data_IF_586465149215
#
_entry.id   IF_586465149215
#
_cell.length_a   1.000
_cell.length_b   1.000
_cell.length_c   1.000
_cell.angle_alpha   90.00
_cell.angle_beta   90.00
_cell.angle_gamma   90.00
#
_symmetry.space_group_name_H-M   'P 1'
#
loop_
_entity.id
_entity.type
_entity.pdbx_description
1 polymer ?
#
# COMPACT_ATOMS: atom_id res chain seq x y z
N UNK A 1 8.02 -18.79 14.66
CA UNK A 1 8.66 -20.14 14.52
C UNK A 1 7.76 -21.11 13.08
N UNK A 2 6.57 -21.54 13.75
CA UNK A 2 5.78 -22.40 13.18
C UNK A 2 4.98 -21.26 11.40
N UNK A 3 5.21 -20.41 11.71
CA UNK A 3 4.43 -19.77 10.84
C UNK A 3 5.33 -19.13 9.61
N UNK A 4 6.60 -19.11 10.27
CA UNK A 4 7.58 -18.89 8.83
C UNK A 4 7.55 -19.73 7.98
N UNK A 5 8.03 -21.07 8.55
CA UNK A 5 7.91 -22.78 7.84
C UNK A 5 7.09 -22.82 6.71
N UNK A 6 6.08 -22.45 7.07
CA UNK A 6 4.82 -22.63 6.28
C UNK A 6 4.64 -21.67 5.12
N UNK A 7 5.42 -20.46 5.18
CA UNK A 7 5.54 -19.15 4.48
C UNK A 7 6.65 -19.64 3.29
N UNK A 8 7.77 -20.39 4.12
CA UNK A 8 9.04 -20.73 3.61
C UNK A 8 8.91 -22.07 2.38
N UNK A 9 7.42 -23.18 3.00
CA UNK A 9 7.63 -24.26 2.34
C UNK A 9 6.43 -23.62 1.03
N UNK A 10 5.00 -23.00 0.76
CA UNK A 10 4.65 -22.29 0.02
C UNK A 10 5.95 -21.36 -0.96
N UNK A 11 6.07 -20.82 -0.25
CA UNK A 11 7.42 -20.12 -1.35
C UNK A 11 8.19 -21.48 -2.55
N UNK A 12 8.89 -22.65 -1.64
CA UNK A 12 9.82 -23.16 -2.16
C UNK A 12 8.51 -24.00 -3.17
N UNK A 13 7.39 -24.88 -2.66
CA UNK A 13 6.26 -25.40 -3.25
C UNK A 13 6.19 -24.41 -5.00
N UNK A 14 6.04 -23.52 -4.60
CA UNK A 14 5.39 -22.29 -5.68
C UNK A 14 6.43 -22.41 -6.46
N UNK A 15 7.90 -22.03 -6.11
CA UNK A 15 8.65 -21.54 -7.29
C UNK A 15 8.75 -22.90 -7.78
N UNK A 16 9.40 -23.64 -7.34
CA UNK A 16 9.46 -24.72 -7.62
C UNK A 16 8.42 -25.66 -8.92
N UNK A 17 7.02 -25.20 -8.82
CA UNK A 17 6.17 -25.32 -9.59
C UNK A 17 6.43 -24.98 -10.86
N UNK A 18 7.34 -23.46 -10.82
CA UNK A 18 6.76 -22.60 -11.66
C UNK A 18 7.77 -23.11 -12.83
N UNK A 19 9.21 -23.71 -11.66
CA UNK A 19 10.13 -23.71 -12.78
C UNK A 19 10.26 -25.30 -13.34
N UNK A 20 9.30 -26.45 -12.72
CA UNK A 20 8.94 -27.13 -13.84
C UNK A 20 8.53 -27.13 -14.79
N UNK A 21 7.83 -26.15 -15.07
CA UNK A 21 7.09 -25.58 -16.21
C UNK A 21 8.68 -24.79 -17.37
N UNK A 22 8.56 -23.88 -16.59
CA UNK A 22 9.90 -23.10 -17.17
C UNK A 22 11.23 -23.64 -17.53
N UNK A 23 11.70 -24.64 -16.63
CA UNK A 23 12.71 -25.31 -16.74
C UNK A 23 12.31 -26.62 -17.79
N UNK A 24 11.60 -27.52 -17.74
CA UNK A 24 11.39 -28.16 -18.93
C UNK A 24 11.10 -27.42 -20.20
N UNK A 25 10.93 -26.54 -20.56
CA UNK A 25 10.65 -25.78 -22.09
C UNK A 25 12.61 -25.27 -22.13
N UNK A 26 12.57 -24.91 -20.81
CA UNK A 26 14.14 -24.66 -21.64
C UNK A 26 15.67 -25.40 -21.56
N UNK A 27 14.81 -26.76 -20.78
CA UNK A 27 16.18 -28.04 -20.76
C UNK A 27 16.69 -27.95 -21.83
N UNK A 28 16.01 -28.64 -23.08
CA UNK A 28 16.75 -28.90 -24.49
C UNK A 28 17.46 -27.49 -25.26
N UNK A 29 17.23 -26.49 -24.68
CA UNK A 29 18.41 -25.69 -25.33
C UNK A 29 19.45 -25.01 -24.11
N UNK A 30 19.55 -25.22 -23.06
CA UNK A 30 20.17 -25.10 -22.04
C UNK A 30 21.54 -25.76 -22.23
N UNK A 31 22.71 -25.71 -22.16
CA UNK A 31 24.08 -26.25 -21.55
C UNK A 31 23.50 -27.03 -20.02
N UNK A 32 24.09 -28.47 -19.79
CA UNK A 32 23.41 -29.31 -19.08
C UNK A 32 22.37 -29.54 -18.65
N UNK A 33 21.20 -29.29 -19.08
CA UNK A 33 19.75 -29.16 -19.03
C UNK A 33 19.91 -29.58 -17.57
N UNK A 34 19.11 -29.86 -17.08
CA UNK A 34 18.28 -30.23 -15.73
C UNK A 34 18.91 -29.50 -14.76
N UNK A 35 20.85 -29.79 -15.48
CA UNK A 35 21.65 -29.57 -13.61
C UNK A 35 21.10 -27.71 -13.39
N UNK A 36 21.51 -27.12 -14.84
CA UNK A 36 21.17 -25.45 -15.12
C UNK A 36 20.27 -25.18 -14.64
N UNK A 37 19.32 -25.98 -15.17
CA UNK A 37 17.64 -25.11 -14.23
C UNK A 37 17.82 -25.65 -12.73
N UNK A 38 18.42 -26.47 -12.48
CA UNK A 38 18.17 -26.95 -10.94
C UNK A 38 18.99 -25.70 -9.97
N UNK A 39 20.29 -25.08 -10.37
CA UNK A 39 20.99 -24.19 -10.04
C UNK A 39 20.38 -22.62 -10.25
N UNK A 40 19.62 -22.47 -11.40
CA UNK A 40 18.84 -21.41 -11.66
C UNK A 40 17.63 -21.31 -10.80
N UNK A 41 16.69 -22.80 -10.41
CA UNK A 41 15.88 -22.54 -9.51
C UNK A 41 16.25 -22.05 -7.89
N UNK A 42 17.15 -22.95 -7.93
CA UNK A 42 18.10 -22.96 -6.45
C UNK A 42 18.58 -21.15 -6.15
N UNK A 43 18.80 -20.58 -7.14
CA UNK A 43 19.32 -19.53 -7.07
C UNK A 43 17.97 -18.30 -6.52
N UNK A 44 16.96 -18.47 -7.29
CA UNK A 44 15.58 -18.11 -6.78
C UNK A 44 14.94 -17.90 -5.74
N UNK A 45 15.72 -19.26 -5.00
CA UNK A 45 15.09 -19.43 -3.49
C UNK A 45 15.88 -19.18 -2.30
N UNK A 46 17.34 -19.12 -2.84
CA UNK A 46 18.50 -19.24 -1.91
C UNK A 46 18.05 -17.66 -1.07
N UNK A 47 17.48 -16.61 -1.81
CA UNK A 47 17.20 -15.33 -1.03
C UNK A 47 16.64 -15.37 0.30
N UNK A 48 15.29 -16.33 -0.15
CA UNK A 48 14.11 -16.56 1.00
C UNK A 48 14.80 -16.69 2.41
N UNK A 49 16.14 -17.83 1.99
CA UNK A 49 16.60 -18.56 3.54
C UNK A 49 17.41 -17.45 3.93
N UNK A 50 17.71 -16.44 3.64
CA UNK A 50 18.35 -15.04 4.15
C UNK A 50 17.83 -14.13 4.81
N UNK A 51 16.38 -13.93 3.52
CA UNK A 51 15.59 -13.16 4.44
C UNK A 51 14.52 -14.05 5.89
N UNK A 52 14.66 -15.26 5.99
CA UNK A 52 13.67 -16.03 7.17
C UNK A 52 14.69 -15.78 7.90
N UNK A 53 16.12 -15.95 7.58
CA UNK A 53 16.59 -15.79 8.57
C UNK A 53 17.08 -14.29 9.50
N UNK A 54 16.88 -13.41 9.43
CA UNK A 54 16.72 -12.36 9.15
C UNK A 54 15.22 -11.22 9.37
N UNK A 55 14.52 -12.43 9.55
CA UNK A 55 12.91 -12.06 10.03
C UNK A 55 13.02 -12.07 11.87
N UNK A 56 12.61 -10.78 11.97
CA UNK A 56 12.76 -9.90 13.90
C UNK A 56 13.84 -9.58 14.11
N UNK A 57 14.97 -9.32 13.35
CA UNK A 57 16.44 -8.89 13.57
C UNK A 57 16.14 -7.67 12.94
N UNK A 58 16.45 -6.73 13.86
CA UNK A 58 15.93 -5.14 14.00
C UNK A 58 16.97 -4.75 12.25
N UNK A 59 17.81 -5.30 11.86
CA UNK A 59 18.81 -4.77 10.69
C UNK A 59 17.96 -4.92 9.37
N UNK A 60 18.14 -3.80 8.59
CA UNK A 60 18.10 -3.54 7.45
C UNK A 60 19.02 -4.28 6.38
N UNK A 61 17.96 -4.44 5.27
CA UNK A 61 19.28 -5.17 4.42
C UNK A 61 19.84 -3.96 3.77
N UNK A 62 21.80 -3.80 3.52
CA UNK A 62 22.39 -2.78 3.05
C UNK A 62 21.56 -2.72 0.89
N UNK A 63 21.94 -1.47 1.16
CA UNK A 63 21.66 -0.79 -0.27
C UNK A 63 21.84 -1.66 -1.25
N UNK A 64 22.92 -2.82 -1.32
CA UNK A 64 23.01 -3.42 -2.31
C UNK A 64 22.47 -4.92 -2.09
N UNK A 65 22.53 -5.06 -1.01
CA UNK A 65 21.39 -6.22 -0.75
C UNK A 65 20.20 -6.24 -1.51
N UNK A 66 19.90 -5.00 -0.98
CA UNK A 66 18.56 -4.40 -1.56
C UNK A 66 18.27 -4.28 -2.63
N UNK A 67 19.07 -4.26 -3.99
CA UNK A 67 19.09 -3.90 -5.28
C UNK A 67 18.86 -5.47 -5.46
N UNK A 68 20.08 -5.97 -5.59
CA UNK A 68 20.86 -7.25 -6.25
C UNK A 68 20.16 -8.44 -5.92
N UNK A 69 19.87 -8.48 -4.23
CA UNK A 69 19.09 -9.46 -3.73
C UNK A 69 17.78 -9.67 -3.62
N UNK A 70 17.41 -8.53 -2.51
CA UNK A 70 15.59 -8.66 -2.47
C UNK A 70 14.90 -8.13 -3.38
N UNK A 71 15.18 -7.06 -4.30
CA UNK A 71 14.00 -7.02 -5.14
C UNK A 71 13.98 -7.83 -6.61
N UNK A 72 15.24 -8.35 -6.44
CA UNK A 72 14.92 -9.14 -7.95
C UNK A 72 14.06 -10.90 -7.65
N UNK A 73 14.51 -11.04 -6.19
CA UNK A 73 13.77 -12.00 -5.93
C UNK A 73 12.29 -12.01 -5.96
N UNK A 74 11.65 -10.66 -4.92
CA UNK A 74 9.82 -10.05 -5.16
C UNK A 74 10.00 -10.08 -6.56
N UNK A 75 10.35 -9.47 -7.72
CA UNK A 75 10.43 -9.30 -8.76
C UNK A 75 10.02 -10.70 -9.25
N UNK A 76 10.87 -11.65 -9.13
CA UNK A 76 10.91 -13.08 -9.83
C UNK A 76 9.61 -13.81 -9.26
N UNK A 77 9.44 -13.77 -7.64
CA UNK A 77 8.12 -14.38 -7.30
C UNK A 77 7.05 -13.87 -8.04
N UNK A 78 6.62 -12.75 -8.18
CA UNK A 78 5.69 -12.11 -8.94
C UNK A 78 5.02 -12.65 -10.29
N UNK A 79 6.36 -12.06 -11.47
CA UNK A 79 6.42 -12.76 -12.36
C UNK A 79 6.51 -14.02 -12.82
N UNK A 80 7.07 -15.06 -12.48
CA UNK A 80 7.89 -15.90 -12.47
C UNK A 80 6.22 -17.06 -12.69
N UNK A 81 5.09 -16.84 -12.04
CA UNK A 81 4.14 -17.54 -12.36
C UNK A 81 3.38 -16.85 -13.67
N UNK A 82 3.26 -16.04 -14.09
CA UNK A 82 2.96 -15.23 -15.28
C UNK A 82 3.52 -15.85 -16.56
N UNK A 83 5.06 -15.70 -16.26
CA UNK A 83 6.04 -16.68 -17.22
C UNK A 83 5.70 -18.26 -17.55
N UNK A 84 5.17 -18.41 -16.74
CA UNK A 84 5.18 -20.49 -16.53
C UNK A 84 3.64 -20.39 -17.47
N UNK A 85 2.65 -19.66 -16.95
CA UNK A 85 1.85 -19.65 -17.72
C UNK A 85 1.59 -18.98 -19.14
N UNK A 86 2.22 -18.33 -19.36
CA UNK A 86 2.45 -17.91 -20.94
C UNK A 86 3.77 -19.26 -21.73
N UNK A 87 4.14 -20.13 -20.92
CA UNK A 87 5.50 -21.26 -21.51
C UNK A 87 3.94 -22.01 -21.77
N UNK A 88 2.68 -22.41 -20.70
CA UNK A 88 1.46 -23.29 -21.06
C UNK A 88 0.74 -23.29 -21.90
N UNK A 89 0.48 -21.65 -22.48
CA UNK A 89 -0.45 -21.10 -23.35
C UNK A 89 0.42 -21.53 -24.69
N UNK A 90 1.65 -21.29 -24.80
CA UNK A 90 2.53 -21.55 -26.13
C UNK A 90 2.62 -22.88 -26.13
N UNK A 91 2.48 -23.39 -25.38
CA UNK A 91 2.60 -25.18 -25.44
C UNK A 91 1.58 -25.69 -26.22
N UNK A 92 0.62 -25.58 -25.81
CA UNK A 92 -1.00 -25.59 -26.08
C UNK A 92 -1.15 -25.26 -26.99
N UNK A 93 -0.68 -24.18 -27.63
CA UNK A 93 -1.11 -23.21 -28.84
C UNK A 93 -0.36 -24.18 -30.46
N UNK A 94 0.74 -24.45 -29.73
CA UNK A 94 1.71 -25.00 -30.76
C UNK A 94 1.77 -26.86 -30.91
N UNK A 95 0.35 -27.32 -30.48
CA UNK A 95 0.51 -28.79 -30.23
C UNK A 95 -0.64 -29.46 -31.40
N UNK A 96 -1.24 -28.55 -31.93
CA UNK A 96 -1.83 -28.73 -32.96
C UNK A 96 -1.23 -28.79 -34.25
N UNK A 97 0.40 -28.54 -33.90
CA UNK A 97 1.04 -28.47 -35.34
C UNK A 97 2.58 -29.54 -34.88
N UNK A 98 2.47 -30.18 -33.90
CA UNK A 98 3.39 -31.02 -33.08
C UNK A 98 4.37 -29.96 -32.80
N UNK A 99 4.84 -28.69 -32.62
CA UNK A 99 5.22 -27.93 -32.49
C UNK A 99 5.39 -27.00 -31.26
N UNK A 100 4.72 -27.94 -30.10
CA UNK A 100 4.26 -27.50 -28.72
C UNK A 100 5.26 -27.11 -28.01
N UNK A 101 6.94 -27.76 -28.00
CA UNK A 101 7.64 -27.29 -27.19
C UNK A 101 8.68 -25.64 -27.87
N UNK A 102 8.38 -25.90 -28.95
CA UNK A 102 9.03 -24.35 -29.74
C UNK A 102 8.15 -23.29 -29.31
N UNK A 103 7.01 -23.60 -29.74
CA UNK A 103 6.01 -22.35 -28.92
C UNK A 103 5.61 -21.97 -27.81
N UNK A 104 6.19 -22.91 -26.80
CA UNK A 104 6.04 -22.80 -25.65
C UNK A 104 7.39 -21.58 -24.87
N UNK A 105 8.22 -22.50 -25.97
CA UNK A 105 10.13 -21.60 -25.56
C UNK A 105 9.45 -19.60 -26.32
N UNK A 106 9.37 -19.84 -27.21
CA UNK A 106 9.00 -18.50 -27.95
C UNK A 106 7.69 -17.66 -26.92
N UNK A 107 6.88 -18.36 -26.86
CA UNK A 107 5.82 -17.46 -25.63
C UNK A 107 6.82 -17.16 -24.41
N UNK A 108 7.48 -18.13 -23.62
CA UNK A 108 8.52 -17.75 -22.57
C UNK A 108 9.34 -16.82 -23.05
N UNK A 109 10.06 -16.41 -23.87
CA UNK A 109 10.72 -15.52 -24.64
C UNK A 109 10.18 -14.56 -24.65
N UNK A 110 8.79 -13.79 -25.56
CA UNK A 110 8.11 -12.97 -25.61
C UNK A 110 7.34 -12.37 -24.24
N UNK A 111 6.83 -13.35 -23.58
CA UNK A 111 6.83 -13.18 -21.76
C UNK A 111 7.57 -12.25 -21.16
N UNK A 112 8.50 -13.10 -21.07
CA UNK A 112 10.01 -12.31 -20.36
C UNK A 112 9.88 -10.90 -20.99
N UNK A 113 10.02 -10.90 -22.36
CA UNK A 113 10.46 -9.81 -22.56
C UNK A 113 9.12 -7.89 -22.37
N UNK A 114 7.99 -9.01 -22.08
CA UNK A 114 6.96 -8.46 -22.17
C UNK A 114 7.15 -7.75 -20.63
N UNK A 115 7.23 -8.74 -19.53
CA UNK A 115 7.00 -8.97 -18.03
C UNK A 115 8.50 -7.49 -17.71
N UNK A 116 9.45 -8.00 -18.33
CA UNK A 116 10.85 -7.14 -18.16
C UNK A 116 10.25 -5.56 -18.64
N UNK A 117 9.34 -4.86 -19.35
CA UNK A 117 8.90 -3.75 -20.24
C UNK A 117 7.94 -3.59 -18.53
N UNK A 118 6.94 -4.55 -18.74
CA UNK A 118 6.12 -4.10 -17.47
C UNK A 118 6.75 -3.80 -15.93
N UNK A 119 7.98 -4.53 -15.96
CA UNK A 119 8.62 -4.12 -14.55
C UNK A 119 9.36 -2.76 -14.39
N UNK A 120 10.12 -2.65 -15.85
CA UNK A 120 10.24 -1.14 -15.38
C UNK A 120 9.35 -0.03 -15.69
N UNK A 121 8.27 -0.34 -16.56
CA UNK A 121 7.25 0.68 -16.40
C UNK A 121 6.55 1.27 -14.88
N UNK A 122 6.50 -0.41 -14.47
CA UNK A 122 5.86 -0.18 -12.49
C UNK A 122 7.29 0.36 -11.62
N UNK A 123 8.03 0.01 -12.06
CA UNK A 123 9.14 0.78 -11.53
C UNK A 123 9.47 2.80 -11.71
N UNK A 124 9.42 2.80 -12.65
CA UNK A 124 9.18 4.34 -12.99
C UNK A 124 7.67 4.72 -12.72
N UNK A 125 6.92 4.30 -12.37
CA UNK A 125 5.47 4.41 -11.99
C UNK A 125 5.78 4.59 -10.37
N UNK A 126 6.20 3.70 -9.76
CA UNK A 126 6.47 3.80 -8.26
C UNK A 126 7.56 5.14 -7.70
N UNK A 127 8.23 5.62 -8.73
CA UNK A 127 9.35 6.44 -8.43
C UNK A 127 8.58 7.71 -8.76
N UNK A 128 7.31 8.06 -9.10
CA UNK A 128 6.70 9.26 -9.47
C UNK A 128 5.29 9.50 -8.79
N UNK A 129 5.52 10.80 -7.81
CA UNK A 129 4.89 11.32 -6.83
C UNK A 129 3.73 12.22 -7.81
N UNK A 130 2.60 11.49 -7.40
CA UNK A 130 1.40 12.09 -8.00
C UNK A 130 0.56 12.79 -7.40
N UNK A 131 0.30 14.33 -7.53
CA UNK A 131 -0.20 15.14 -6.65
C UNK A 131 -2.02 15.44 -6.95
N UNK A 132 -3.17 14.14 -6.97
CA UNK A 132 -4.09 14.89 -7.09
C UNK A 132 -5.11 15.56 -6.34
N UNK A 133 -5.70 16.14 -7.75
CA UNK A 133 -7.09 17.43 -6.83
C UNK A 133 -8.23 17.21 -7.11
N UNK A 134 -9.13 17.02 -6.25
CA UNK A 134 -10.17 16.55 -5.94
C UNK A 134 -11.26 17.37 -5.60
N UNK A 135 -12.31 17.97 -5.92
CA UNK A 135 -13.34 18.20 -5.53
C UNK A 135 -14.22 17.98 -4.98
N UNK A 136 -14.66 17.88 -3.50
CA UNK A 136 -15.60 17.19 -2.96
C UNK A 136 -16.90 18.15 -3.13
N UNK A 137 -17.86 17.58 -3.44
CA UNK A 137 -19.51 18.49 -3.20
C UNK A 137 -20.07 17.90 -2.14
N UNK A 138 -20.64 18.62 -1.15
CA UNK A 138 -21.33 18.05 0.30
C UNK A 138 -22.78 19.06 -0.14
N UNK A 139 -23.51 18.06 -0.31
CA UNK A 139 -24.94 18.60 -0.25
C UNK A 139 -25.03 19.48 1.12
N UNK A 140 -25.94 20.98 1.41
CA UNK A 140 -25.70 21.30 2.90
C UNK A 140 -24.67 21.78 3.39
N UNK A 141 -23.20 21.82 2.29
CA UNK A 141 -22.01 22.26 3.18
C UNK A 141 -22.16 23.62 4.35
N UNK A 142 -21.87 23.82 5.55
CA UNK A 142 -21.53 25.03 6.17
C UNK A 142 -21.13 25.59 5.70
N UNK A 143 -21.69 26.97 5.67
CA UNK A 143 -21.10 28.30 4.89
C UNK A 143 -19.58 28.42 5.22
N UNK A 144 -19.04 28.55 6.07
CA UNK A 144 -17.44 28.50 6.93
C UNK A 144 -16.75 27.29 6.66
N UNK A 145 -17.32 26.58 6.07
CA UNK A 145 -16.60 25.05 5.13
C UNK A 145 -16.24 25.32 3.70
N UNK A 146 -16.79 26.20 2.97
CA UNK A 146 -16.58 26.60 1.58
C UNK A 146 -15.46 26.87 1.50
N UNK A 147 -14.54 25.83 0.05
CA UNK A 147 -13.71 26.18 -0.45
C UNK A 147 -12.30 25.35 0.48
N UNK A 148 -12.67 24.79 1.85
CA UNK A 148 -11.38 24.41 2.73
C UNK A 148 -10.76 23.23 2.16
N UNK A 149 -9.50 23.54 2.06
CA UNK A 149 -8.31 22.78 1.16
C UNK A 149 -8.05 21.67 2.45
N UNK A 150 -8.25 20.49 2.27
CA UNK A 150 -7.56 19.43 3.13
C UNK A 150 -6.36 18.56 2.23
N UNK A 151 -5.18 17.71 2.83
CA UNK A 151 -4.39 17.47 1.86
C UNK A 151 -4.34 16.02 2.90
N UNK A 152 -4.40 15.65 1.99
CA UNK A 152 -4.19 13.92 2.69
C UNK A 152 -2.70 12.85 2.19
N UNK A 153 -2.24 12.71 2.85
CA UNK A 153 -1.25 11.64 3.27
C UNK A 153 -1.46 10.45 3.76
N UNK A 154 -1.43 9.21 2.98
CA UNK A 154 -1.35 8.10 3.37
C UNK A 154 -0.43 7.06 2.49
N UNK A 155 -0.15 5.82 3.81
CA UNK A 155 0.65 4.21 2.85
C UNK A 155 2.37 5.17 2.61
N UNK A 156 2.87 6.04 3.24
CA UNK A 156 4.09 6.21 2.79
C UNK A 156 5.07 5.02 3.28
N UNK A 157 4.98 4.20 4.11
CA UNK A 157 5.55 2.91 4.66
C UNK A 157 7.17 3.38 4.21
N UNK A 158 7.37 4.37 4.84
CA UNK A 158 8.57 4.53 5.39
C UNK A 158 9.35 3.65 5.90
N UNK A 159 10.45 2.87 5.35
CA UNK A 159 10.77 1.84 5.62
C UNK A 159 12.09 1.78 4.42
N UNK A 160 13.26 0.71 5.17
CA UNK A 160 13.80 0.43 4.26
C UNK A 160 14.39 0.69 2.67
N UNK A 161 12.89 0.57 2.07
CA UNK A 161 12.90 1.27 0.40
C UNK A 161 12.51 2.21 -0.18
N UNK A 162 12.28 3.10 1.15
CA UNK A 162 11.42 4.66 1.01
C UNK A 162 13.37 5.67 1.03
N UNK A 163 12.91 6.06 0.18
CA UNK A 163 13.95 7.48 -0.40
C UNK A 163 13.74 7.99 0.33
N UNK A 164 14.69 8.80 1.13
CA UNK A 164 14.83 10.10 1.72
C UNK A 164 14.43 11.81 0.87
N UNK A 165 14.72 11.35 -0.74
CA UNK A 165 14.37 12.43 -1.75
C UNK A 165 12.87 12.37 -1.85
N UNK A 166 12.63 11.00 -2.06
CA UNK A 166 10.59 10.81 -1.98
C UNK A 166 10.31 11.54 -1.15
N UNK A 167 10.53 11.51 0.20
CA UNK A 167 9.76 11.97 1.11
C UNK A 167 9.99 13.71 1.26
N UNK A 168 11.05 14.09 0.69
CA UNK A 168 11.11 15.52 0.84
C UNK A 168 10.44 16.09 -0.48
N UNK A 169 10.15 15.34 -1.12
CA UNK A 169 9.29 16.01 -2.71
C UNK A 169 7.77 15.88 -1.78
N UNK A 170 7.72 15.11 -1.32
CA UNK A 170 6.10 14.53 -0.83
C UNK A 170 5.92 16.09 0.54
N UNK A 171 7.26 16.06 1.17
CA UNK A 171 6.71 17.01 2.36
C UNK A 171 6.72 18.75 1.66
N UNK A 172 7.43 18.45 0.73
CA UNK A 172 7.18 19.44 -0.56
C UNK A 172 5.87 20.27 -1.31
N UNK A 173 5.92 19.18 -1.68
CA UNK A 173 4.48 18.75 -2.40
C UNK A 173 3.28 19.41 -1.64
N UNK A 174 3.38 18.59 -0.43
CA UNK A 174 2.32 19.49 0.93
C UNK A 174 2.17 21.03 1.05
N UNK A 175 3.42 20.84 1.12
CA UNK A 175 3.62 22.92 1.45
C UNK A 175 3.01 23.74 0.37
N UNK A 176 3.32 22.93 -0.64
CA UNK A 176 2.77 23.88 -1.92
C UNK A 176 1.26 24.29 -2.26
N UNK A 177 0.76 22.74 -1.82
CA UNK A 177 -0.71 23.06 -1.85
C UNK A 177 -1.33 24.21 -0.81
N UNK A 178 -0.45 24.72 0.34
CA UNK A 178 -1.30 25.75 1.28
C UNK A 178 -2.24 25.07 1.66
N UNK A 179 -2.04 23.73 2.66
CA UNK A 179 -3.85 23.32 3.28
C UNK A 179 -4.46 24.36 4.69
N UNK A 180 -5.52 23.85 4.62
CA UNK A 180 -6.18 24.16 5.96
C UNK A 180 -6.03 23.36 6.88
N UNK A 181 -6.03 22.43 6.53
CA UNK A 181 -5.84 21.03 7.59
C UNK A 181 -5.19 19.99 6.27
N UNK A 182 -3.96 18.70 7.61
CA UNK A 182 -3.80 17.65 6.83
C UNK A 182 -4.21 16.58 7.32
N UNK A 183 -4.60 15.75 6.87
CA UNK A 183 -4.85 14.25 6.80
C UNK A 183 -3.70 13.24 6.81
N UNK A 184 -3.21 12.71 8.40
CA UNK A 184 -2.22 11.64 7.48
C UNK A 184 -2.98 10.23 8.00
N UNK A 185 -3.38 8.96 7.24
CA UNK A 185 -4.63 8.21 7.24
C UNK A 185 -3.41 7.16 7.21
N UNK A 186 -2.69 6.90 8.03
CA UNK A 186 -2.18 5.71 8.37
C UNK A 186 -1.06 5.31 7.35
N UNK A 187 -0.24 4.09 7.98
CA UNK A 187 0.57 3.33 7.16
C UNK A 187 2.09 4.52 6.90
N UNK A 188 2.21 5.11 8.21
CA UNK A 188 3.40 5.96 7.87
C UNK A 188 4.31 4.88 8.02
N UNK A 189 4.67 4.16 8.80
CA UNK A 189 5.95 3.45 8.71
C UNK A 189 5.46 1.67 8.13
N UNK A 190 6.99 1.26 7.72
CA UNK A 190 6.58 -0.07 7.44
C UNK A 190 6.44 -1.25 8.22
N UNK A 191 7.33 -1.66 8.38
CA UNK A 191 7.29 -2.94 9.62
C UNK A 191 8.30 -2.92 11.09
N UNK A 192 8.76 -1.46 11.26
CA UNK A 192 9.65 -1.30 12.45
C UNK A 192 9.00 0.42 13.22
N UNK A 193 9.92 0.44 14.44
CA UNK A 193 8.94 1.52 15.67
C UNK A 193 10.19 2.78 14.52
N UNK A 194 11.35 2.26 14.77
CA UNK A 194 12.70 3.12 14.50
C UNK A 194 12.26 3.78 13.13
N UNK A 195 11.57 3.33 12.25
CA UNK A 195 11.23 3.87 10.63
C UNK A 195 10.43 5.54 11.39
N UNK A 196 9.86 5.58 12.66
CA UNK A 196 8.89 6.61 12.76
C UNK A 196 10.00 8.12 12.74
N UNK A 197 11.29 7.57 12.78
CA UNK A 197 12.81 8.74 12.93
C UNK A 197 13.29 9.47 11.40
N UNK A 198 13.05 8.56 10.80
CA UNK A 198 12.94 9.07 8.83
C UNK A 198 11.51 9.54 8.96
N UNK A 199 10.68 9.33 9.09
CA UNK A 199 9.59 10.05 9.00
C UNK A 199 9.66 11.38 9.71
N UNK A 200 9.92 11.19 10.92
CA UNK A 200 9.86 12.62 11.69
C UNK A 200 11.10 13.74 11.01
N UNK A 201 12.21 12.82 10.55
CA UNK A 201 13.17 13.97 10.25
C UNK A 201 12.51 14.81 8.81
N UNK A 202 11.49 13.79 8.42
CA UNK A 202 11.09 14.66 6.37
C UNK A 202 9.88 15.44 6.65
N UNK A 203 8.87 15.10 8.14
CA UNK A 203 7.63 15.97 8.35
C UNK A 203 7.93 16.56 9.04
N UNK A 204 8.16 16.50 10.29
CA UNK A 204 8.66 17.54 11.05
C UNK A 204 8.50 19.11 10.47
N UNK A 205 7.78 20.04 11.04
CA UNK A 205 7.28 21.47 10.63
C UNK A 205 6.34 21.34 9.11
N UNK A 206 5.60 20.08 9.11
CA UNK A 206 4.21 20.39 8.65
C UNK A 206 3.43 20.62 9.62
N UNK A 207 2.64 22.17 8.78
CA UNK A 207 1.97 22.96 9.89
C UNK A 207 0.71 23.04 8.99
N UNK A 208 -0.10 23.08 9.36
CA UNK A 208 -2.21 23.83 8.68
C UNK A 208 -2.65 24.65 9.93
N UNK A 209 -3.49 25.69 9.20
CA UNK A 209 -4.23 26.16 10.36
C UNK A 209 -4.76 25.55 11.35
N UNK A 210 -5.68 24.87 10.78
CA UNK A 210 -6.39 23.93 11.28
C UNK A 210 -5.86 22.29 12.15
N UNK A 211 -4.64 22.08 11.84
CA UNK A 211 -3.54 21.07 12.28
C UNK A 211 -3.36 20.19 11.28
N UNK A 212 -2.61 19.45 11.92
CA UNK A 212 -1.99 18.06 11.33
C UNK A 212 -2.69 16.61 12.26
N UNK A 213 -3.71 16.01 11.34
CA UNK A 213 -3.97 14.80 11.97
C UNK A 213 -3.67 13.38 11.95
N UNK A 214 -3.41 12.53 12.06
CA UNK A 214 -2.75 11.33 12.33
C UNK A 214 -3.64 10.53 12.61
N UNK A 215 -3.64 9.20 12.42
CA UNK A 215 -4.59 8.06 12.36
C UNK A 215 -3.51 6.60 12.46
N UNK A 216 -3.62 5.72 13.10
CA UNK A 216 -3.40 4.11 12.61
C UNK A 216 -3.53 3.48 11.56
N UNK A 217 -2.87 2.91 10.27
CA UNK A 217 -2.64 1.93 9.77
C UNK A 217 -2.15 0.74 10.07
N UNK A 218 -2.36 -0.04 9.91
CA UNK A 218 -2.33 -1.58 10.09
C UNK A 218 -0.87 -1.96 10.30
N UNK A 219 0.39 -1.22 9.20
CA UNK A 219 1.52 -1.21 9.29
C UNK A 219 1.67 -0.97 10.64
N UNK A 220 1.82 0.34 10.95
CA UNK A 220 1.94 1.00 12.07
C UNK A 220 1.68 0.48 13.50
N UNK A 221 0.59 -0.89 13.30
CA UNK A 221 0.29 -1.92 14.82
C UNK A 221 1.45 -2.62 14.27
N UNK A 222 1.86 -3.18 13.60
CA UNK A 222 2.42 -4.36 13.42
C UNK A 222 4.40 -3.74 13.82
N UNK A 223 4.23 -2.39 13.18
CA UNK A 223 5.69 -1.50 13.78
C UNK A 223 5.88 -1.65 15.21
N UNK A 224 4.48 -1.70 16.34
CA UNK A 224 4.61 -1.28 17.68
C UNK A 224 3.63 -0.09 17.36
N UNK A 225 2.65 -0.12 17.52
CA UNK A 225 1.98 0.87 17.45
C UNK A 225 2.03 2.34 18.66
N UNK A 226 2.52 1.97 20.16
CA UNK A 226 2.67 3.03 21.11
C UNK A 226 4.31 3.31 20.56
N UNK A 227 5.31 3.05 19.97
CA UNK A 227 6.52 3.87 19.73
C UNK A 227 5.90 4.80 18.61
N UNK A 228 5.08 4.37 17.44
CA UNK A 228 4.62 5.22 16.56
C UNK A 228 3.70 6.02 16.78
N UNK A 229 3.05 5.91 17.41
CA UNK A 229 2.10 7.01 18.35
C UNK A 229 2.75 8.44 18.63
N UNK A 230 3.94 8.10 19.96
CA UNK A 230 4.85 8.86 20.66
C UNK A 230 5.44 9.62 19.27
N UNK A 231 5.59 9.32 18.75
CA UNK A 231 6.68 9.95 17.05
C UNK A 231 5.75 10.58 17.31
N UNK A 232 5.09 10.52 16.47
CA UNK A 232 4.15 11.32 15.63
C UNK A 232 3.34 12.48 16.71
N UNK A 233 2.94 11.94 18.05
CA UNK A 233 2.96 13.24 19.25
C UNK A 233 3.98 14.62 19.13
N UNK A 234 5.06 13.99 19.06
CA UNK A 234 6.32 14.49 19.46
C UNK A 234 6.76 15.37 17.89
N UNK A 235 5.69 14.95 16.94
CA UNK A 235 5.85 15.87 15.77
C UNK A 235 4.70 17.32 15.77
N UNK A 236 4.01 17.50 17.16
CA UNK A 236 2.82 18.08 17.03
C UNK A 236 2.41 17.70 15.99
N UNK A 237 1.70 16.47 15.83
CA UNK A 237 0.66 15.84 15.16
C UNK A 237 -0.24 15.59 16.42
N UNK A 238 -1.50 15.70 16.06
CA UNK A 238 -2.93 15.28 16.78
C UNK A 238 -3.38 13.85 16.40
N UNK A 239 -2.78 12.96 17.54
CA UNK A 239 -3.05 11.49 16.93
C UNK A 239 -4.39 11.29 17.66
N UNK A 240 -5.57 10.57 16.56
CA UNK A 240 -6.57 10.48 16.66
C UNK A 240 -7.00 8.74 17.04
N UNK A 241 -7.44 8.18 17.63
CA UNK A 241 -7.42 6.99 17.63
C UNK A 241 -9.00 6.80 18.51
N UNK A 242 -10.15 6.17 18.05
CA UNK A 242 -11.20 6.07 18.17
C UNK A 242 -12.02 7.37 18.70
N UNK A 243 -11.67 8.77 18.48
CA UNK A 243 -12.22 9.59 19.44
C UNK A 243 -12.54 10.72 18.21
N UNK A 244 -12.90 11.89 18.49
CA UNK A 244 -13.32 13.33 17.69
C UNK A 244 -12.65 14.19 18.36
N UNK A 245 -12.00 15.14 17.69
CA UNK A 245 -11.75 16.52 18.14
C UNK A 245 -13.11 17.73 17.30
N UNK A 246 -13.56 18.85 18.19
CA UNK A 246 -14.33 19.82 17.70
C UNK A 246 -13.11 20.70 16.56
N UNK A 247 -13.01 21.20 15.79
CA UNK A 247 -12.49 22.63 15.33
C UNK A 247 -13.51 23.56 14.95
N UNK A 248 -12.94 24.66 14.40
CA UNK A 248 -13.78 25.90 13.85
C UNK A 248 -13.08 26.35 12.79
N UNK A 249 -13.76 27.11 11.70
CA UNK A 249 -12.89 27.73 10.55
C UNK A 249 -13.89 28.70 10.13
N UNK A 250 -13.94 29.97 9.85
CA UNK A 250 -14.78 30.89 9.70
C UNK A 250 -16.22 31.00 10.62
N UNK A 251 -16.32 30.78 11.65
CA UNK A 251 -17.78 30.82 12.75
C UNK A 251 -18.12 29.32 12.28
N UNK A 252 -17.76 28.14 11.93
CA UNK A 252 -18.90 27.12 11.76
C UNK A 252 -17.27 25.87 12.59
N UNK A 253 -18.60 25.71 13.32
CA UNK A 253 -17.73 24.40 13.80
C UNK A 253 -17.87 22.96 13.28
N UNK A 254 -16.62 22.01 13.27
CA UNK A 254 -17.09 20.90 12.42
C UNK A 254 -16.22 19.66 13.66
N UNK A 255 -16.44 18.01 13.37
CA UNK A 255 -15.42 17.76 14.04
C UNK A 255 -14.43 16.67 12.41
N UNK A 256 -12.84 16.25 13.10
CA UNK A 256 -12.81 15.56 12.45
C UNK A 256 -12.51 14.24 13.32
N UNK A 257 -12.40 12.89 13.07
CA UNK A 257 -12.74 11.85 13.89
C UNK A 257 -11.92 11.17 12.85
N UNK A 258 -11.02 10.21 14.30
CA UNK A 258 -10.34 9.01 13.90
C UNK A 258 -10.36 7.88 14.72
N UNK A 259 -10.15 6.95 13.50
CA UNK A 259 -10.52 5.17 14.29
C UNK A 259 -9.39 4.55 14.38
N UNK A 260 -9.52 3.75 15.04
CA UNK A 260 -8.75 2.82 15.62
C UNK A 260 -8.37 1.80 14.09
N UNK A 261 -7.54 0.70 13.74
CA UNK A 261 -7.48 0.11 12.69
C UNK A 261 -7.86 -1.64 13.33
N UNK A 262 -8.33 -1.94 12.22
CA UNK A 262 -8.83 -3.66 12.10
C UNK A 262 -7.52 -4.78 12.34
N UNK A 263 -6.11 -4.05 12.94
CA UNK A 263 -4.88 -4.82 12.74
C UNK A 263 -5.05 -5.06 14.37
N UNK A 264 -5.27 -3.89 15.27
CA UNK A 264 -5.69 -3.92 16.63
C UNK A 264 -6.28 -5.38 17.10
N UNK A 265 -6.07 -5.78 18.25
CA UNK A 265 -6.38 -7.04 18.27
C UNK A 265 -7.91 -6.33 19.13
N UNK A 266 -8.33 -7.39 19.22
CA UNK A 266 -10.12 -7.22 20.26
C UNK A 266 -9.54 -6.88 21.37
N UNK A 267 -9.93 -5.99 21.85
CA UNK A 267 -9.85 -5.25 23.42
C UNK A 267 -8.12 -4.42 23.54
N UNK A 268 -7.69 -4.26 22.53
CA UNK A 268 -6.36 -3.48 22.23
C UNK A 268 -7.19 -1.39 21.96
N UNK A 269 -6.73 -1.06 22.94
CA UNK A 269 -7.41 0.78 22.32
C UNK A 269 -6.72 0.92 21.00
N UNK A 270 -6.36 0.52 19.77
CA UNK A 270 -5.77 0.63 18.62
C UNK A 270 -6.85 -0.41 17.90
N UNK A 271 -8.15 -1.01 18.34
CA UNK A 271 -9.03 -1.71 17.63
C UNK A 271 -9.77 -0.89 17.25
N UNK A 272 -10.89 -0.46 16.38
CA UNK A 272 -11.52 -0.34 15.68
C UNK A 272 -12.70 -0.03 16.36
N UNK A 273 -13.24 1.44 17.06
CA UNK A 273 -14.60 1.81 17.71
C UNK A 273 -15.28 2.61 17.14
N UNK A 274 -16.48 2.65 16.33
CA UNK A 274 -16.83 3.41 15.38
C UNK A 274 -17.85 4.59 17.02
N UNK A 275 -18.38 4.03 17.63
CA UNK A 275 -19.51 4.47 18.78
C UNK A 275 -18.22 5.41 19.65
N UNK A 276 -17.19 4.80 19.88
CA UNK A 276 -16.62 5.62 20.66
C UNK A 276 -15.96 6.63 19.77
N UNK A 277 -15.52 6.76 18.52
CA UNK A 277 -15.26 7.52 17.54
C UNK A 277 -15.53 8.57 17.41
N UNK A 278 -17.20 8.48 17.27
CA UNK A 278 -18.49 9.44 17.15
C UNK A 278 -18.95 10.21 18.72
N UNK A 279 -19.07 9.77 19.72
CA UNK A 279 -19.08 10.08 20.98
C UNK A 279 -19.18 11.41 21.53
N UNK A 280 -18.14 12.05 21.05
CA UNK A 280 -18.44 13.24 21.22
C UNK A 280 -18.76 14.66 20.00
N UNK A 281 -19.37 13.87 19.00
CA UNK A 281 -19.77 14.55 18.08
C UNK A 281 -21.59 14.95 18.41
N UNK A 282 -22.02 15.47 18.15
CA UNK A 282 -22.94 16.04 18.38
C UNK A 282 -24.13 15.70 16.58
N UNK A 283 -25.23 15.27 17.50
CA UNK A 283 -26.32 14.56 15.65
C UNK A 283 -25.77 15.32 14.43
N UNK A 284 -25.91 16.86 14.42
CA UNK A 284 -25.72 17.89 13.53
C UNK A 284 -24.61 18.08 13.07
N UNK A 285 -23.50 17.16 13.78
CA UNK A 285 -22.22 17.66 13.87
C UNK A 285 -21.76 17.26 12.38
N UNK A 286 -20.88 18.16 11.11
CA UNK A 286 -20.48 17.94 10.46
C UNK A 286 -19.63 17.35 10.11
N UNK A 287 -19.03 16.40 10.29
CA UNK A 287 -17.95 15.15 10.35
C UNK A 287 -17.05 14.92 9.31
N UNK A 288 -15.58 15.12 9.50
CA UNK A 288 -14.45 14.33 8.57
C UNK A 288 -13.88 13.17 9.46
N UNK A 289 -13.73 11.63 8.75
CA UNK A 289 -13.23 10.97 9.52
C UNK A 289 -12.54 10.38 8.71
N UNK A 290 -11.10 10.42 9.60
CA UNK A 290 -10.11 9.41 9.28
C UNK A 290 -10.01 8.23 9.59
N UNK A 291 -10.09 6.86 8.31
CA UNK A 291 -10.13 5.55 8.91
C UNK A 291 -9.61 4.85 7.39
N UNK A 292 -8.09 4.49 8.01
CA UNK A 292 -7.41 3.95 7.32
C UNK A 292 -7.69 2.92 6.18
N UNK A 293 -8.02 1.77 6.96
CA UNK A 293 -9.24 1.05 6.46
C UNK A 293 -10.86 1.04 5.56
N UNK A 294 -11.12 1.41 4.41
CA UNK A 294 -11.65 2.30 3.76
C UNK A 294 -13.43 0.78 4.29
N UNK A 295 -12.69 -0.43 4.92
CA UNK A 295 -14.16 -1.15 5.46
C UNK A 295 -14.74 -0.62 6.15
N UNK A 296 -14.25 0.65 6.91
CA UNK A 296 -15.23 0.55 8.52
C UNK A 296 -16.14 1.82 7.86
N UNK A 297 -16.10 2.47 6.40
CA UNK A 297 -16.88 3.25 5.87
C UNK A 297 -18.13 3.04 6.10
N UNK A 298 -19.00 1.71 6.27
CA UNK A 298 -19.94 1.46 6.04
C UNK A 298 -20.77 1.89 7.48
N UNK A 299 -19.82 1.48 8.72
CA UNK A 299 -20.37 1.86 9.91
C UNK A 299 -20.29 3.60 10.55
N UNK A 300 -19.35 3.95 9.44
CA UNK A 300 -19.29 5.73 9.85
C UNK A 300 -20.37 6.29 8.86
N UNK A 301 -20.90 5.66 7.44
CA UNK A 301 -22.14 6.08 6.78
C UNK A 301 -23.45 6.36 7.89
N UNK A 302 -23.17 5.04 8.31
CA UNK A 302 -24.55 4.77 8.97
C UNK A 302 -24.81 5.95 10.08
N UNK A 303 -23.76 6.41 10.76
CA UNK A 303 -24.11 7.51 11.66
C UNK A 303 -23.81 8.57 11.20
N UNK A 304 -23.92 8.70 9.33
CA UNK A 304 -23.82 10.18 9.39
C UNK A 304 -22.82 11.01 8.93
N UNK A 305 -21.77 10.32 8.91
CA UNK A 305 -20.59 10.84 8.65
C UNK A 305 -20.52 11.78 7.03
N UNK A 306 -20.33 12.94 6.60
CA UNK A 306 -19.99 13.04 5.49
C UNK A 306 -19.06 13.12 4.51
N UNK A 307 -17.93 12.93 5.06
CA UNK A 307 -16.81 12.40 4.40
C UNK A 307 -15.41 11.34 5.15
N UNK A 308 -15.18 10.48 4.63
CA UNK A 308 -14.23 9.85 5.15
C UNK A 308 -13.19 9.54 4.26
N UNK A 309 -11.91 9.91 4.80
CA UNK A 309 -10.51 10.04 3.95
C UNK A 309 -9.99 8.12 4.68
N UNK A 310 -9.45 7.55 3.63
CA UNK A 310 -8.89 6.28 3.70
C UNK A 310 -7.69 6.01 2.68
N UNK A 311 -6.89 5.21 3.04
CA UNK A 311 -6.08 4.81 2.49
C UNK A 311 -5.85 2.80 1.94
N UNK A 312 -4.98 2.31 2.67
CA UNK A 312 -4.87 1.29 2.91
C UNK A 312 -5.03 -0.43 1.90
N UNK A 313 -5.53 0.29 0.44
CA UNK A 313 -5.68 -0.42 -0.48
C UNK A 313 -4.55 -0.74 -1.32
N UNK A 314 -3.61 0.25 -1.87
CA UNK A 314 -2.76 1.16 -2.45
C UNK A 314 -3.79 0.91 -4.06
N UNK A 315 -5.07 0.58 -3.96
CA UNK A 315 -5.81 0.18 -5.60
C UNK A 315 -4.73 -1.34 -6.46
N UNK A 316 -4.22 -2.30 -4.94
CA UNK A 316 -3.57 -2.85 -5.69
C UNK A 316 -2.32 -2.77 -6.45
N UNK A 317 -1.66 -1.28 -6.40
CA UNK A 317 -0.49 -1.28 -6.86
C UNK A 317 -0.84 -1.31 -8.64
N UNK A 318 -1.91 -1.73 -8.80
CA UNK A 318 -2.39 -2.20 -10.28
C UNK A 318 -3.72 -1.33 -10.58
N UNK A 319 -3.96 -0.03 -11.14
CA UNK A 319 -5.31 0.34 -11.23
C UNK A 319 -5.74 0.79 -12.75
N UNK A 320 -6.71 0.52 -13.42
CA UNK A 320 -7.10 1.50 -14.87
C UNK A 320 -7.97 2.21 -14.31
N UNK A 321 -7.75 3.50 -13.53
CA UNK A 321 -8.52 4.48 -13.12
C UNK A 321 -10.26 4.86 -14.08
N UNK A 322 -9.72 4.84 -15.30
CA UNK A 322 -11.11 5.35 -16.49
C UNK A 322 -11.87 3.82 -16.21
N UNK A 323 -11.66 2.89 -15.88
CA UNK A 323 -12.68 1.56 -15.75
C UNK A 323 -13.20 1.66 -14.10
N UNK A 324 -12.73 2.38 -13.23
CA UNK A 324 -12.83 1.81 -12.03
C UNK A 324 -12.32 0.45 -11.52
N UNK A 325 -11.08 0.32 -12.03
CA UNK A 325 -10.88 -1.15 -12.19
C UNK A 325 -9.02 -1.61 -11.68
N UNK A 326 -9.23 -2.13 -9.97
CA UNK A 326 -8.04 -2.10 -9.45
C UNK A 326 -7.30 -3.77 -9.33
N UNK A 327 -6.63 -3.77 -9.18
CA UNK A 327 -5.98 -5.59 -8.51
C UNK A 327 -6.71 -5.84 -7.22
N UNK A 328 -7.04 -4.56 -6.81
CA UNK A 328 -7.94 -4.62 -5.45
C UNK A 328 -9.51 -5.46 -5.25
N UNK A 329 -9.75 -4.99 -6.70
CA UNK A 329 -11.11 -4.69 -6.63
C UNK A 329 -11.80 -6.01 -7.02
N UNK A 330 -11.39 -7.06 -7.05
CA UNK A 330 -12.02 -8.60 -7.09
C UNK A 330 -11.76 -9.13 -5.49
N UNK A 331 -11.15 -8.33 -4.37
CA UNK A 331 -11.39 -8.88 -2.86
C UNK A 331 -11.47 -8.02 -2.07
N UNK A 332 -11.79 -6.50 -2.68
CA UNK A 332 -11.99 -5.72 -1.50
C UNK A 332 -13.37 -4.90 -2.73
N UNK A 333 -14.49 -4.88 -1.72
CA UNK A 333 -15.80 -4.13 -1.81
C UNK A 333 -15.50 -2.36 -2.39
N UNK A 334 -14.47 -1.77 -1.56
CA UNK A 334 -14.31 -0.33 -1.63
C UNK A 334 -12.84 -0.46 -2.18
N UNK A 335 -12.52 -0.40 -3.19
CA UNK A 335 -10.90 -1.11 -3.73
C UNK A 335 -10.22 0.43 -3.92
N UNK A 336 -10.88 1.20 -4.62
CA UNK A 336 -10.04 2.32 -5.28
C UNK A 336 -11.41 3.32 -5.12
N UNK A 337 -10.31 5.34 -5.08
CA UNK A 337 -11.54 6.24 -5.67
C UNK A 337 -12.09 6.78 -4.78
N UNK A 338 -13.48 7.04 -5.13
CA UNK A 338 -14.25 8.16 -4.68
C UNK A 338 -15.61 6.83 -4.63
N UNK A 339 -16.40 6.94 -3.55
CA UNK A 339 -17.74 5.66 -3.15
C UNK A 339 -19.05 6.94 -2.52
N UNK A 340 -19.94 7.18 -2.70
CA UNK A 340 -21.27 7.84 -2.30
C UNK A 340 -22.11 6.84 -1.92
N UNK A 341 -22.63 6.94 -0.38
CA UNK A 341 -23.58 6.44 0.22
C UNK A 341 -25.01 7.27 0.96
N UNK A 342 -25.65 7.31 0.49
CA UNK A 342 -26.88 8.36 2.12
C UNK A 342 -26.67 10.04 2.09
N UNK A 343 -26.00 10.57 1.07
CA UNK A 343 -25.59 11.96 1.81
C UNK A 343 -23.62 11.52 2.15
N UNK A 344 -23.50 10.58 2.80
CA UNK A 344 -21.69 10.28 3.04
C UNK A 344 -20.96 9.66 2.12
N UNK A 345 -19.81 10.62 2.10
CA UNK A 345 -18.74 10.04 0.78
C UNK A 345 -17.49 9.32 1.48
N UNK A 346 -16.93 8.65 0.33
CA UNK A 346 -15.68 7.94 0.85
C UNK A 346 -14.31 8.12 0.01
N UNK A 347 -13.44 8.78 0.43
CA UNK A 347 -12.01 8.57 -0.42
C UNK A 347 -10.94 7.76 -0.35
N UNK A 348 -10.70 7.06 -0.81
CA UNK A 348 -9.26 6.04 -0.89
C UNK A 348 -8.16 6.74 -1.83
N UNK A 349 -7.33 7.01 -1.14
CA UNK A 349 -6.21 7.08 -1.32
C UNK A 349 -5.32 6.02 -1.85
N UNK A 350 -4.46 5.79 -3.03
CA UNK A 350 -3.75 5.30 -3.59
C UNK A 350 -2.65 4.74 -3.00
N UNK A 351 -1.95 5.26 -1.67
CA UNK A 351 -1.34 5.30 -0.94
C UNK A 351 -0.30 6.28 -1.91
N UNK A 352 0.63 7.45 -1.12
CA UNK A 352 1.63 8.09 -1.62
C UNK A 352 2.97 7.64 -1.45
N UNK A 353 3.08 6.11 -1.34
CA UNK A 353 4.30 5.98 -1.50
C UNK A 353 3.47 4.05 -2.20
N UNK A 354 4.80 2.90 -2.80
CA UNK A 354 4.42 1.73 -2.70
C UNK A 354 4.65 0.70 -1.52
N UNK A 355 4.13 0.00 -1.44
CA UNK A 355 4.13 -1.13 -0.31
C UNK A 355 5.17 -2.32 -1.16
N UNK A 356 5.90 -2.62 -0.28
CA UNK A 356 6.94 -4.06 -0.41
C UNK A 356 7.62 -3.79 -1.86
N UNK A 357 7.19 -4.14 -3.41
CA UNK A 357 7.98 -3.69 -4.22
C UNK A 357 7.91 -2.38 -4.79
N UNK A 358 9.02 -1.69 -5.21
CA UNK A 358 8.40 -0.57 -6.14
C UNK A 358 7.62 -1.05 -7.58
N UNK A 359 6.87 -1.06 -7.11
CA UNK A 359 5.84 -1.19 -9.00
C UNK A 359 4.27 -0.90 -8.67
N UNK A 360 4.01 0.70 -9.29
CA UNK A 360 2.79 0.64 -9.56
C UNK A 360 2.86 1.01 -11.40
N UNK A 361 1.53 1.15 -11.14
CA UNK A 361 0.99 1.07 -12.71
C UNK A 361 -0.46 1.88 -12.60
N UNK A 362 -0.98 2.89 -13.12
CA UNK A 362 -2.02 3.36 -13.30
C UNK A 362 -2.53 3.98 -11.50
N UNK A 363 -1.85 4.20 -10.88
CA UNK A 363 -1.74 4.33 -9.41
C UNK A 363 -1.68 6.18 -8.80
#
# INVERSE_FOLDING_TARGET
MKAYWRILVILFLWTAACWLVIGGLLRPVLPGGWLTVLVLASLCVAPSLGMVRNLGRSAYPSALRRLWLVRPFWYAQLFMPLLAVFGVIGVAAGLPFGAGGLAGRWALGLGAGGLAGLALLGYAGARRLVVRRLDVRVDDLPAGLAGMRIVQISDLHVGPHTSRRHLARVAAAVREARPDLIAVTGDQVDDHARDVEPFAEAFRGLSAPLGVFAIPGNHDVYAGWKAVHQGLEAMGMTVLVNRAVPLERNGTRFWVAGTGDPAGRRGSPVAPDVERTLAAVPPEGFTIALAHNPALWPALAERGVELTLSGHTHYGQIAIPRLGWSLASPFLEHAMGRHQRDGSQLYINPGTNYWGIPFRLGT
#
